data_IF_342696809547
#
_entry.id   IF_342696809547
#
_cell.length_a   1.000
_cell.length_b   1.000
_cell.length_c   1.000
_cell.angle_alpha   90.00
_cell.angle_beta   90.00
_cell.angle_gamma   90.00
#
_symmetry.space_group_name_H-M   'P 1'
#
loop_
_entity.id
_entity.type
_entity.pdbx_description
1 polymer ?
#
# COMPACT_ATOMS: atom_id res chain seq x y z
N UNK A 1 5.30 9.79 -24.33
CA UNK A 1 4.88 8.45 -23.67
C UNK A 1 4.21 7.42 -24.01
N UNK A 2 4.80 6.05 -23.08
CA UNK A 2 4.64 4.97 -23.59
C UNK A 2 3.35 4.37 -23.51
N UNK A 3 2.66 3.62 -24.16
CA UNK A 3 0.83 3.39 -23.61
C UNK A 3 1.11 2.68 -22.71
N UNK A 4 1.72 1.70 -22.29
CA UNK A 4 2.38 1.08 -20.81
C UNK A 4 2.33 1.88 -19.84
N UNK A 5 2.88 3.11 -19.69
CA UNK A 5 3.28 3.72 -18.52
C UNK A 5 1.78 4.53 -18.28
N UNK A 6 1.35 4.74 -19.16
CA UNK A 6 -0.24 5.35 -19.11
C UNK A 6 -1.29 4.61 -18.78
N UNK A 7 -1.19 3.28 -18.40
CA UNK A 7 -1.93 2.25 -17.92
C UNK A 7 -1.45 1.93 -17.28
N UNK A 8 -0.21 1.67 -16.53
CA UNK A 8 0.24 1.51 -15.17
C UNK A 8 -0.17 2.72 -14.11
N UNK A 9 -0.07 4.23 -14.56
CA UNK A 9 -0.08 5.18 -13.31
C UNK A 9 -1.65 5.09 -13.66
N UNK A 10 -3.19 4.72 -14.67
CA UNK A 10 -3.76 4.63 -14.64
C UNK A 10 -3.96 3.26 -12.94
N UNK A 11 -3.80 2.13 -13.70
CA UNK A 11 -3.68 0.87 -12.94
C UNK A 11 -3.25 1.21 -11.23
N UNK A 12 -2.20 2.13 -11.12
CA UNK A 12 -1.88 2.62 -9.83
C UNK A 12 -2.54 3.50 -8.97
N UNK A 13 -3.71 4.41 -9.85
CA UNK A 13 -4.28 5.56 -9.10
C UNK A 13 -5.49 4.66 -8.48
N UNK A 14 -6.49 3.71 -9.50
CA UNK A 14 -6.86 3.10 -8.98
C UNK A 14 -7.01 2.00 -7.82
N UNK A 15 -5.38 1.29 -7.65
CA UNK A 15 -4.94 0.63 -6.55
C UNK A 15 -4.67 1.48 -5.79
N UNK A 16 -4.64 2.97 -5.37
CA UNK A 16 -4.46 4.10 -4.36
C UNK A 16 -5.72 4.26 -3.82
N UNK A 17 -6.77 4.24 -4.90
CA UNK A 17 -8.19 4.60 -4.36
C UNK A 17 -8.85 3.61 -3.66
N UNK A 18 -8.95 2.13 -4.31
CA UNK A 18 -9.57 1.17 -3.63
C UNK A 18 -8.79 0.58 -2.57
N UNK A 19 -7.07 0.57 -2.76
CA UNK A 19 -6.48 0.32 -1.21
C UNK A 19 -6.65 1.28 -0.14
N UNK A 20 -6.73 2.79 -0.02
CA UNK A 20 -7.33 3.82 0.78
C UNK A 20 -8.97 3.30 1.09
N UNK A 21 -9.75 3.21 0.21
CA UNK A 21 -11.48 2.67 0.86
C UNK A 21 -10.90 1.95 1.53
N UNK A 22 -10.67 0.69 1.33
CA UNK A 22 -10.69 -0.39 2.12
C UNK A 22 -9.63 -0.53 4.01
N UNK A 23 -8.70 0.28 3.44
CA UNK A 23 -7.84 1.02 4.99
C UNK A 23 -8.48 1.81 6.06
N UNK A 24 -9.75 2.61 5.15
CA UNK A 24 -10.64 3.61 5.67
C UNK A 24 -11.69 2.94 6.37
N UNK A 25 -12.08 2.17 5.34
CA UNK A 25 -12.94 0.96 6.23
C UNK A 25 -13.05 -0.12 7.20
N UNK A 26 -11.57 -0.72 7.25
CA UNK A 26 -11.06 -1.30 8.28
C UNK A 26 -11.01 -0.41 9.61
N UNK A 27 -10.22 0.63 9.46
CA UNK A 27 -10.24 1.96 10.18
C UNK A 27 -11.16 2.13 11.07
N UNK A 28 -12.86 2.62 9.91
CA UNK A 28 -13.51 2.88 10.71
C UNK A 28 -14.72 1.50 11.42
N UNK A 29 -14.36 0.16 11.29
CA UNK A 29 -14.65 -0.77 12.07
C UNK A 29 -13.92 -0.91 12.79
N UNK A 30 -12.85 -0.69 13.36
CA UNK A 30 -12.03 -0.57 14.23
C UNK A 30 -12.62 0.37 15.54
N UNK A 31 -13.04 1.52 15.03
CA UNK A 31 -13.68 2.17 15.98
C UNK A 31 -15.16 1.52 16.46
N UNK A 32 -15.49 0.78 15.82
CA UNK A 32 -17.45 0.05 15.96
C UNK A 32 -16.92 -0.94 17.12
N UNK A 33 -16.21 -1.70 16.62
CA UNK A 33 -15.90 -3.02 17.30
C UNK A 33 -14.42 -3.17 18.02
N UNK A 34 -14.00 -2.49 18.28
CA UNK A 34 -12.77 -2.28 19.09
C UNK A 34 -11.56 -3.20 19.14
N UNK A 35 -11.63 -4.57 17.51
CA UNK A 35 -10.90 -5.45 17.63
C UNK A 35 -9.49 -5.11 16.81
N UNK A 36 -8.60 -4.99 18.15
CA UNK A 36 -6.98 -4.51 17.78
C UNK A 36 -6.56 -5.17 16.29
N UNK A 37 -7.06 -5.99 15.85
CA UNK A 37 -6.18 -6.64 14.49
C UNK A 37 -6.82 -5.79 13.60
N UNK A 38 -7.69 -5.21 13.81
CA UNK A 38 -8.03 -4.27 12.26
C UNK A 38 -7.31 -2.78 12.16
N UNK A 39 -7.03 -2.14 13.12
CA UNK A 39 -6.45 -1.20 13.63
C UNK A 39 -5.15 -1.46 12.67
N UNK A 40 -4.31 -2.74 12.75
CA UNK A 40 -3.06 -2.78 12.59
C UNK A 40 -2.99 -3.59 10.80
N UNK A 41 -4.60 -3.94 10.20
CA UNK A 41 -4.72 -4.14 8.74
C UNK A 41 -4.77 -2.71 8.74
N UNK A 42 -5.63 -1.50 9.63
CA UNK A 42 -5.58 -0.70 8.00
C UNK A 42 -4.46 0.30 8.43
N UNK A 43 -3.75 -0.22 9.19
CA UNK A 43 -2.14 0.59 9.50
C UNK A 43 -1.37 -0.21 8.06
N UNK A 44 -1.33 -1.35 8.41
CA UNK A 44 -0.58 -2.24 7.35
C UNK A 44 -1.09 -1.84 5.71
N UNK A 45 -2.12 -1.84 5.76
CA UNK A 45 -2.99 -1.73 4.34
C UNK A 45 -2.42 -0.30 4.07
N UNK A 46 -2.93 0.69 4.55
CA UNK A 46 -2.17 2.33 4.10
C UNK A 46 -0.76 2.73 3.95
N UNK A 47 0.14 1.01 4.25
CA UNK A 47 1.84 1.42 4.20
C UNK A 47 1.91 1.20 2.79
N UNK A 48 1.09 -0.50 2.66
CA UNK A 48 1.31 -0.95 1.57
C UNK A 48 0.87 0.14 -0.05
N UNK A 49 -0.24 0.22 0.51
CA UNK A 49 -0.98 1.30 -0.38
C UNK A 49 -0.13 2.45 -0.82
N UNK A 50 -0.08 3.57 0.09
CA UNK A 50 0.74 4.65 -0.11
C UNK A 50 2.49 4.47 -0.64
N UNK A 51 2.89 3.39 0.11
CA UNK A 51 4.38 3.29 -0.19
C UNK A 51 4.45 2.93 -1.37
N UNK A 52 3.71 1.92 -1.94
CA UNK A 52 3.84 1.06 -3.42
C UNK A 52 3.81 1.98 -4.46
N UNK A 53 2.46 3.23 -4.04
CA UNK A 53 2.12 4.37 -4.99
C UNK A 53 3.46 5.18 -5.08
N UNK A 54 4.08 5.61 -4.32
CA UNK A 54 5.36 6.60 -4.00
C UNK A 54 6.22 6.27 -4.68
N UNK A 55 7.13 4.83 -4.60
CA UNK A 55 7.85 4.40 -5.38
C UNK A 55 7.14 4.05 -6.59
N UNK A 56 6.33 3.77 -7.26
CA UNK A 56 6.46 4.12 -8.73
C UNK A 56 6.10 5.86 -9.04
N UNK A 57 5.51 7.03 -8.82
CA UNK A 57 5.94 7.82 -8.73
C UNK A 57 7.51 8.28 -8.89
N UNK A 58 8.04 8.00 -7.92
CA UNK A 58 9.67 8.07 -8.00
C UNK A 58 10.13 7.73 -8.79
N UNK A 59 10.13 5.84 -9.32
CA UNK A 59 11.25 5.73 -10.05
C UNK A 59 10.54 6.27 -11.43
N UNK A 60 9.29 6.20 -11.69
CA UNK A 60 8.60 6.82 -13.16
C UNK A 60 9.51 8.25 -13.69
N UNK A 61 9.41 9.08 -12.26
CA UNK A 61 9.66 10.46 -12.98
C UNK A 61 11.64 11.39 -12.21
N UNK A 62 12.00 10.27 -11.58
CA UNK A 62 13.49 10.51 -11.72
C UNK A 62 14.81 9.47 -11.94
N UNK A 63 13.82 8.71 -12.98
CA UNK A 63 14.79 7.44 -13.95
C UNK A 63 15.82 6.94 -12.78
N UNK A 64 15.54 5.84 -12.19
CA UNK A 64 16.22 5.15 -11.50
C UNK A 64 16.37 3.72 -12.39
N UNK A 65 16.88 2.87 -11.61
CA UNK A 65 16.58 1.40 -12.33
C UNK A 65 15.27 0.78 -11.87
N UNK A 66 14.58 0.08 -13.46
CA UNK A 66 13.47 -0.58 -12.65
C UNK A 66 13.81 -1.85 -11.68
N UNK A 67 14.42 -2.55 -11.24
CA UNK A 67 15.33 -3.03 -10.41
C UNK A 67 14.83 -2.41 -9.36
N UNK A 68 15.50 -1.14 -8.81
CA UNK A 68 15.39 -0.80 -7.37
C UNK A 68 14.36 -0.16 -7.30
N UNK A 69 13.47 0.27 -8.06
CA UNK A 69 11.98 0.20 -7.89
C UNK A 69 10.77 -0.79 -7.14
N UNK A 70 11.17 -2.04 -8.56
CA UNK A 70 10.45 -3.12 -7.79
C UNK A 70 11.59 -4.02 -6.33
N UNK A 71 12.81 -3.49 -6.24
CA UNK A 71 13.14 -4.33 -4.66
C UNK A 71 12.44 -3.11 -3.67
N UNK A 72 12.15 -2.20 -3.68
CA UNK A 72 11.55 -1.06 -2.54
C UNK A 72 10.19 -1.04 -2.58
N UNK A 73 9.66 -1.36 -3.97
CA UNK A 73 7.95 -1.80 -3.70
C UNK A 73 8.31 -2.98 -2.96
N UNK A 74 8.88 -4.10 -3.21
CA UNK A 74 8.78 -5.21 -2.22
C UNK A 74 9.00 -5.64 -1.02
N UNK A 75 10.06 -4.57 -0.44
CA UNK A 75 10.38 -3.60 1.02
C UNK A 75 9.07 -3.50 1.28
N UNK A 76 8.95 -2.22 0.87
CA UNK A 76 7.76 -1.33 1.34
C UNK A 76 6.22 -2.60 1.50
N UNK A 77 5.83 -3.61 0.88
CA UNK A 77 4.97 -4.87 0.88
C UNK A 77 5.19 -6.01 1.84
N UNK A 78 6.46 -6.27 1.79
CA UNK A 78 6.85 -6.48 3.19
C UNK A 78 6.74 -6.43 4.58
N UNK A 79 7.35 -4.91 4.93
CA UNK A 79 6.75 -4.24 6.29
C UNK A 79 5.35 -4.21 6.59
N UNK A 80 4.52 -3.88 5.62
CA UNK A 80 3.13 -3.66 5.27
C UNK A 80 2.45 -5.00 5.86
N UNK A 81 2.70 -6.09 5.27
CA UNK A 81 2.57 -7.39 5.75
C UNK A 81 3.08 -7.80 7.30
N UNK A 82 4.59 -7.10 7.88
CA UNK A 82 4.84 -7.60 8.95
C UNK A 82 4.00 -6.91 9.99
N UNK A 83 3.24 -5.59 9.60
CA UNK A 83 2.39 -4.34 10.41
C UNK A 83 0.93 -5.42 10.58
N UNK A 84 0.49 -5.81 9.53
CA UNK A 84 -0.71 -6.74 9.71
C UNK A 84 -0.53 -7.67 10.37
N UNK A 85 0.52 -8.67 10.18
CA UNK A 85 1.09 -9.64 10.98
C UNK A 85 0.60 -9.37 12.23
N UNK A 86 1.37 -8.37 12.89
CA UNK A 86 1.81 -7.68 14.43
C UNK A 86 -0.12 -7.76 14.89
N UNK A 87 -0.65 -7.37 14.13
CA UNK A 87 -2.26 -7.18 14.09
C UNK A 87 -2.93 -8.20 15.03
N UNK A 88 -2.89 -9.30 14.21
CA UNK A 88 -3.38 -10.74 14.54
C UNK A 88 -3.04 -11.40 15.53
N UNK A 89 -1.87 -11.32 15.70
CA UNK A 89 -1.09 -11.94 16.88
C UNK A 89 -1.62 -11.20 18.31
N UNK A 90 -1.82 -9.65 18.16
CA UNK A 90 -2.50 -8.70 19.18
C UNK A 90 -4.09 -9.09 19.31
N UNK A 91 -4.50 -9.76 18.40
CA UNK A 91 -6.17 -9.76 19.11
C UNK A 91 -6.19 -11.29 19.71
#
# INVERSE_FOLDING_TARGET
>A
MNISIILLVVVKIVALVLGGIVSLMAYRAYNRTRIAGLQFFAIGLAVITLGTFLVGVFHHLGGASATIGMLLESVIISIGFVVMIYGLKQT
#
